data_IF_470777188787
#
_entry.id   IF_470777188787
#
_cell.length_a   1.000
_cell.length_b   1.000
_cell.length_c   1.000
_cell.angle_alpha   90.00
_cell.angle_beta   90.00
_cell.angle_gamma   90.00
#
_symmetry.space_group_name_H-M   'P 1'
#
loop_
_entity.id
_entity.type
_entity.pdbx_description
1 polymer ?
#
# COMPACT_ATOMS: atom_id res chain seq x y z
N UNK A 1 11.78 18.15 4.34
CA UNK A 1 12.41 17.57 2.99
C UNK A 1 11.31 17.98 2.32
N UNK A 2 12.17 18.60 1.12
CA UNK A 2 11.18 19.41 -0.40
C UNK A 2 11.27 17.96 -1.30
N UNK A 3 10.32 17.98 -1.58
CA UNK A 3 9.59 17.09 -2.96
C UNK A 3 10.40 17.42 -4.33
N UNK A 4 9.89 18.48 -4.27
CA UNK A 4 10.66 19.41 -5.57
C UNK A 4 12.04 19.26 -5.72
N UNK A 5 12.99 19.79 -5.05
CA UNK A 5 14.66 19.40 -4.70
C UNK A 5 14.95 17.87 -4.40
N UNK A 6 14.16 16.98 -3.72
CA UNK A 6 14.37 15.65 -3.92
C UNK A 6 14.30 14.84 -5.49
N UNK A 7 13.03 15.63 -5.91
CA UNK A 7 12.78 14.96 -7.51
C UNK A 7 13.83 15.46 -8.44
N UNK A 8 14.48 16.67 -8.14
CA UNK A 8 15.62 17.28 -8.74
C UNK A 8 16.90 15.75 -9.09
N UNK A 9 17.01 15.68 -7.35
CA UNK A 9 18.17 14.97 -7.21
C UNK A 9 18.00 13.63 -8.16
N UNK A 10 16.83 12.99 -8.11
CA UNK A 10 17.14 11.04 -8.52
C UNK A 10 16.81 11.66 -9.97
N UNK A 11 16.72 12.90 -10.54
CA UNK A 11 16.50 13.18 -11.84
C UNK A 11 18.09 13.43 -12.16
N UNK A 12 19.09 14.03 -11.76
CA UNK A 12 20.63 14.15 -11.10
C UNK A 12 21.07 12.33 -11.51
N UNK A 13 20.85 11.93 -10.76
CA UNK A 13 21.20 10.78 -10.45
C UNK A 13 21.30 9.96 -11.95
N UNK A 14 19.80 9.87 -12.25
CA UNK A 14 19.75 9.24 -13.64
C UNK A 14 20.03 9.67 -14.44
N UNK A 15 20.20 11.18 -14.96
CA UNK A 15 20.99 11.98 -15.93
C UNK A 15 22.46 11.49 -16.07
N UNK A 16 23.02 11.73 -14.94
CA UNK A 16 24.38 11.29 -15.12
C UNK A 16 24.82 10.46 -14.96
N UNK A 17 24.26 9.49 -14.37
CA UNK A 17 24.37 7.72 -14.05
C UNK A 17 24.43 6.99 -15.45
N UNK A 18 23.96 7.71 -16.58
CA UNK A 18 24.06 7.37 -17.87
C UNK A 18 24.14 5.63 -18.46
N UNK A 19 22.96 5.43 -17.12
CA UNK A 19 22.58 3.67 -17.15
C UNK A 19 23.60 3.02 -16.49
N UNK A 20 24.66 3.52 -15.60
CA UNK A 20 25.37 2.74 -14.61
C UNK A 20 24.37 2.87 -13.59
N UNK A 21 24.19 0.99 -12.91
CA UNK A 21 23.75 1.61 -11.99
C UNK A 21 24.28 2.09 -10.54
N UNK A 22 25.50 2.15 -10.78
CA UNK A 22 26.02 2.46 -9.24
C UNK A 22 26.29 3.61 -9.32
N UNK A 23 27.05 4.62 -10.50
CA UNK A 23 26.94 5.72 -10.51
C UNK A 23 25.34 6.44 -10.53
N UNK A 24 24.26 6.08 -10.95
CA UNK A 24 23.12 6.55 -10.87
C UNK A 24 23.14 6.64 -8.98
N UNK A 25 23.14 5.35 -8.50
CA UNK A 25 23.18 5.49 -6.72
C UNK A 25 23.87 6.72 -6.26
N UNK A 26 25.28 6.34 -6.39
CA UNK A 26 26.24 6.95 -5.81
C UNK A 26 26.05 8.67 -6.18
N UNK A 27 25.73 8.91 -7.35
CA UNK A 27 25.48 10.66 -7.55
C UNK A 27 24.33 11.11 -7.06
N UNK A 28 22.91 10.41 -7.24
CA UNK A 28 21.46 10.22 -6.43
C UNK A 28 21.98 10.85 -4.72
N UNK A 29 22.74 10.18 -4.15
CA UNK A 29 22.84 9.84 -2.74
C UNK A 29 24.10 11.23 -2.28
N UNK A 30 24.87 11.49 -3.64
CA UNK A 30 25.81 12.53 -2.70
C UNK A 30 24.60 13.80 -2.91
N UNK A 31 24.02 14.10 -3.62
CA UNK A 31 23.50 14.84 -3.95
C UNK A 31 22.65 16.09 -2.40
N UNK A 32 22.39 14.93 -1.61
CA UNK A 32 22.32 14.88 0.15
C UNK A 32 20.72 14.92 0.24
N UNK A 33 20.14 15.94 1.25
CA UNK A 33 19.05 15.96 1.33
C UNK A 33 18.04 14.74 2.18
N UNK A 34 17.57 13.68 1.51
CA UNK A 34 17.34 12.91 1.39
C UNK A 34 17.94 11.52 0.53
N UNK A 35 18.83 11.41 1.26
CA UNK A 35 20.53 10.45 0.58
C UNK A 35 20.03 9.05 0.65
N UNK A 36 19.04 8.35 1.36
CA UNK A 36 17.92 7.10 0.86
C UNK A 36 17.35 6.58 0.37
N UNK A 37 16.01 7.82 0.37
CA UNK A 37 14.82 7.51 -0.20
C UNK A 37 15.46 7.87 -2.03
N UNK A 38 16.13 9.01 -2.07
CA UNK A 38 16.43 9.74 -3.65
C UNK A 38 17.08 8.33 -4.26
N UNK A 39 17.97 7.72 -4.06
CA UNK A 39 18.82 6.89 -4.43
C UNK A 39 18.14 5.97 -4.46
N UNK A 40 17.11 5.09 -3.57
CA UNK A 40 16.20 4.39 -4.03
C UNK A 40 15.32 4.54 -5.02
N UNK A 41 14.67 5.51 -5.67
CA UNK A 41 13.99 6.10 -6.02
C UNK A 41 14.67 5.83 -7.66
N UNK A 42 15.66 6.95 -7.64
CA UNK A 42 16.42 6.48 -8.80
C UNK A 42 17.19 5.08 -9.47
N UNK A 43 17.16 4.00 -8.30
CA UNK A 43 17.63 2.46 -8.37
C UNK A 43 16.11 1.71 -9.28
N UNK A 44 14.73 2.43 -8.45
CA UNK A 44 13.85 1.63 -9.04
C UNK A 44 13.25 1.94 -10.58
N UNK A 45 13.12 3.20 -10.84
CA UNK A 45 13.27 3.76 -12.01
C UNK A 45 14.78 3.35 -13.13
N UNK A 46 15.87 3.21 -12.92
CA UNK A 46 16.81 2.45 -13.60
C UNK A 46 16.49 1.00 -13.38
N UNK A 47 16.41 0.44 -12.50
CA UNK A 47 16.01 -1.22 -12.65
C UNK A 47 14.69 -1.76 -13.45
N UNK A 48 13.88 -0.66 -13.28
CA UNK A 48 12.94 -1.00 -14.18
C UNK A 48 13.02 -0.64 -16.03
N UNK A 49 13.40 -0.10 -15.96
CA UNK A 49 14.26 0.35 -17.93
C UNK A 49 15.17 -1.23 -17.83
N UNK A 50 16.26 -1.42 -17.07
CA UNK A 50 17.02 -2.56 -17.20
C UNK A 50 16.36 -3.83 -17.46
N UNK A 51 15.38 -4.34 -16.39
CA UNK A 51 14.72 -5.43 -16.59
C UNK A 51 15.44 -6.06 -15.39
N UNK A 52 14.21 -6.73 -14.69
CA UNK A 52 15.45 -7.73 -13.28
C UNK A 52 16.59 -8.62 -13.91
N UNK A 53 16.69 -9.11 -14.85
CA UNK A 53 17.57 -10.26 -14.83
C UNK A 53 18.75 -9.35 -15.58
N UNK A 54 18.80 -7.75 -15.68
CA UNK A 54 20.02 -6.53 -15.89
C UNK A 54 20.08 -6.10 -14.63
N UNK A 55 19.70 -6.46 -13.46
CA UNK A 55 20.06 -5.50 -12.17
C UNK A 55 21.53 -6.55 -11.78
N UNK A 56 22.53 -5.61 -11.91
CA UNK A 56 24.09 -6.13 -11.07
C UNK A 56 23.61 -6.84 -10.19
N UNK A 57 24.21 -8.08 -9.98
CA UNK A 57 24.32 -9.09 -8.99
C UNK A 57 24.74 -8.76 -7.92
N UNK A 58 25.61 -7.50 -7.36
CA UNK A 58 25.62 -6.84 -6.46
C UNK A 58 24.93 -6.43 -5.78
N UNK A 59 23.56 -5.91 -6.06
CA UNK A 59 22.50 -5.41 -5.83
C UNK A 59 21.76 -6.24 -5.56
N UNK A 60 21.71 -7.77 -5.95
CA UNK A 60 21.36 -8.66 -5.52
C UNK A 60 21.70 -9.65 -4.64
N UNK A 61 22.74 -9.23 -4.35
CA UNK A 61 23.66 -10.45 -3.66
C UNK A 61 22.69 -11.07 -2.07
N UNK A 62 22.25 -10.21 -1.40
CA UNK A 62 21.72 -11.22 -0.08
C UNK A 62 20.21 -11.04 -0.48
N UNK A 63 19.52 -10.50 -1.63
CA UNK A 63 18.00 -10.68 -1.80
C UNK A 63 17.33 -11.81 -2.31
N UNK A 64 18.63 -12.53 -2.71
CA UNK A 64 17.82 -13.80 -3.73
C UNK A 64 17.66 -15.04 -2.64
N UNK A 65 18.07 -15.22 -1.54
CA UNK A 65 18.29 -15.91 -0.19
C UNK A 65 17.62 -15.58 0.72
N UNK A 66 16.42 -14.59 0.25
CA UNK A 66 15.45 -14.04 1.01
C UNK A 66 13.68 -13.87 0.55
N UNK A 67 14.29 -13.81 -1.16
CA UNK A 67 12.93 -13.60 -1.72
C UNK A 67 11.76 -14.60 -1.45
N UNK A 68 11.91 -15.85 -1.07
CA UNK A 68 10.50 -16.84 -0.69
C UNK A 68 10.24 -16.61 0.70
N UNK A 69 10.99 -15.79 1.72
CA UNK A 69 10.53 -15.71 3.02
C UNK A 69 9.71 -14.89 3.01
N UNK A 70 8.24 -15.22 3.52
CA UNK A 70 7.07 -14.16 3.88
C UNK A 70 7.06 -12.66 4.48
N UNK A 71 6.65 -11.92 4.19
CA UNK A 71 7.01 -10.47 4.69
C UNK A 71 6.53 -10.97 6.37
N UNK A 72 6.53 -10.43 7.70
CA UNK A 72 6.26 -10.57 8.60
C UNK A 72 4.70 -10.58 8.68
N UNK A 73 3.99 -11.60 9.46
CA UNK A 73 2.15 -11.35 9.76
C UNK A 73 1.44 -11.73 8.43
N UNK A 74 2.58 -11.80 7.11
CA UNK A 74 1.58 -12.35 5.97
C UNK A 74 1.84 -13.61 5.14
N UNK A 75 1.16 -14.00 4.48
CA UNK A 75 1.43 -14.54 3.60
C UNK A 75 2.14 -14.33 2.06
N UNK A 76 2.74 -13.25 1.98
CA UNK A 76 3.16 -12.49 0.84
C UNK A 76 4.74 -12.24 0.59
N UNK A 77 5.52 -13.28 0.32
CA UNK A 77 7.23 -12.67 -0.31
C UNK A 77 7.37 -11.60 -1.25
N UNK A 78 8.61 -11.39 -1.25
CA UNK A 78 9.22 -10.64 -2.64
C UNK A 78 8.74 -11.58 -3.56
N UNK A 79 8.77 -12.81 -4.46
CA UNK A 79 8.52 -13.76 -5.51
C UNK A 79 6.96 -13.65 -5.57
N UNK A 80 6.14 -13.82 -4.44
CA UNK A 80 4.45 -13.33 -4.85
C UNK A 80 4.32 -11.95 -4.85
N UNK A 81 5.07 -10.83 -4.78
CA UNK A 81 5.11 -9.71 -4.56
C UNK A 81 5.37 -9.19 -6.48
N UNK A 82 6.39 -9.57 -6.95
CA UNK A 82 6.83 -9.67 -8.44
C UNK A 82 5.54 -10.01 -9.37
N UNK A 83 4.93 -11.23 -8.69
CA UNK A 83 3.96 -11.73 -9.27
C UNK A 83 2.61 -10.99 -9.36
N UNK A 84 2.63 -10.38 -8.36
CA UNK A 84 1.07 -9.42 -7.93
C UNK A 84 1.37 -8.52 -8.83
N UNK A 85 2.77 -7.97 -8.91
CA UNK A 85 3.18 -6.52 -9.53
C UNK A 85 2.87 -6.76 -11.19
N UNK A 86 3.14 -8.02 -11.91
CA UNK A 86 2.99 -8.47 -13.20
C UNK A 86 1.77 -8.72 -13.44
N UNK A 87 1.00 -9.50 -12.78
CA UNK A 87 -0.23 -9.60 -13.34
C UNK A 87 -1.24 -8.36 -13.39
N UNK A 88 -1.01 -7.30 -12.29
CA UNK A 88 -1.62 -5.77 -12.20
C UNK A 88 -1.13 -4.89 -13.66
N UNK A 89 -0.02 -5.41 -13.66
CA UNK A 89 0.76 -4.47 -15.44
C UNK A 89 -0.28 -4.90 -16.33
N UNK A 90 -0.67 -6.56 -16.38
CA UNK A 90 -0.97 -7.06 -17.36
C UNK A 90 -2.76 -6.74 -17.63
N UNK A 91 -3.32 -6.27 -16.33
CA UNK A 91 -4.79 -5.91 -16.57
C UNK A 91 -4.69 -4.81 -16.82
N UNK A 92 -3.46 -3.88 -16.03
CA UNK A 92 -3.04 -2.45 -16.76
C UNK A 92 -3.25 -2.24 -18.62
N UNK A 93 -2.47 -2.66 -18.44
CA UNK A 93 -2.16 -2.88 -20.64
C UNK A 93 -3.59 -2.96 -20.79
N UNK A 94 -4.23 -4.18 -20.20
CA UNK A 94 -5.70 -4.36 -21.41
C UNK A 94 -6.56 -3.32 -20.89
N UNK A 95 -6.64 -2.70 -19.57
CA UNK A 95 -7.62 -1.83 -19.70
C UNK A 95 -7.52 -0.32 -20.09
N UNK A 96 -6.47 -0.44 -20.71
CA UNK A 96 -5.51 1.43 -21.26
C UNK A 96 -5.68 0.74 -22.87
N UNK A 97 -5.89 -0.50 -23.41
CA UNK A 97 -6.42 -0.65 -25.04
C UNK A 97 -5.12 -1.37 -25.61
N UNK A 98 -4.35 -1.78 -24.59
CA UNK A 98 -3.51 -2.82 -25.22
C UNK A 98 -3.91 -4.39 -25.36
N UNK A 99 -3.51 -5.51 -25.40
CA UNK A 99 -3.96 -6.47 -25.26
C UNK A 99 -2.80 -8.11 -25.04
N UNK A 100 -2.99 -8.70 -24.55
CA UNK A 100 -2.16 -9.91 -23.89
C UNK A 100 -2.54 -11.18 -24.68
N UNK A 101 -1.61 -12.25 -25.49
CA UNK A 101 -1.84 -13.14 -26.41
C UNK A 101 -0.47 -13.87 -26.05
N UNK A 102 -0.67 -15.10 -25.23
CA UNK A 102 0.32 -16.02 -24.58
C UNK A 102 1.13 -15.04 -24.23
N UNK A 103 2.53 -15.51 -24.71
CA UNK A 103 4.05 -14.80 -23.88
C UNK A 103 4.14 -13.61 -24.62
N UNK A 104 3.22 -12.64 -25.80
CA UNK A 104 3.08 -11.45 -26.41
C UNK A 104 2.50 -10.52 -25.72
N UNK A 105 2.66 -8.99 -25.89
CA UNK A 105 2.08 -8.02 -25.05
C UNK A 105 1.88 -7.43 -26.01
N UNK A 106 0.97 -6.46 -26.40
CA UNK A 106 1.18 -5.23 -27.39
C UNK A 106 0.68 -4.26 -26.26
N UNK A 107 1.78 -2.93 -26.41
CA UNK A 107 1.51 -2.00 -24.92
C UNK A 107 0.57 -0.91 -25.93
N UNK A 108 -0.77 -0.12 -25.96
CA UNK A 108 -1.09 1.29 -26.72
C UNK A 108 0.09 2.31 -25.96
N UNK A 109 0.73 2.89 -26.92
CA UNK A 109 1.23 4.06 -26.33
C UNK A 109 0.48 5.29 -25.95
N UNK A 110 0.35 5.94 -25.09
CA UNK A 110 0.09 7.02 -24.66
C UNK A 110 0.76 8.48 -24.51
N UNK A 111 0.07 9.43 -24.87
CA UNK A 111 0.96 10.72 -24.80
C UNK A 111 0.14 11.04 -22.74
N UNK A 112 1.50 11.75 -22.33
CA UNK A 112 1.53 12.00 -20.81
C UNK A 112 0.35 12.98 -21.09
N UNK A 113 -0.56 13.27 -20.53
CA UNK A 113 -1.34 14.03 -19.86
C UNK A 113 -1.18 14.73 -18.18
N UNK A 114 -0.96 16.14 -18.54
CA UNK A 114 -1.09 16.82 -17.07
C UNK A 114 -2.09 16.90 -16.06
N UNK A 115 -2.31 15.47 -15.23
CA UNK A 115 -3.35 15.63 -14.20
C UNK A 115 -3.15 16.09 -12.82
N UNK A 116 -4.80 16.87 -12.75
CA UNK A 116 -4.69 17.80 -11.36
C UNK A 116 -3.63 16.85 -10.04
N UNK A 117 -3.21 17.83 -9.39
CA UNK A 117 -2.24 17.70 -8.26
C UNK A 117 -2.97 16.83 -7.04
N UNK A 118 -4.21 17.18 -6.69
CA UNK A 118 -5.41 16.56 -5.79
C UNK A 118 -6.28 15.56 -6.34
N UNK A 119 -5.81 15.28 -7.52
CA UNK A 119 -7.00 13.92 -8.06
C UNK A 119 -6.32 12.71 -7.09
N UNK A 120 -7.15 12.61 -5.81
CA UNK A 120 -6.99 11.04 -5.57
C UNK A 120 -7.16 10.05 -6.72
N UNK A 121 -7.28 8.63 -6.62
CA UNK A 121 -7.93 7.58 -7.37
C UNK A 121 -9.16 8.06 -7.69
N UNK A 122 -9.50 7.94 -9.16
CA UNK A 122 -10.88 7.92 -9.51
C UNK A 122 -11.76 6.68 -9.28
N UNK A 123 -12.94 7.40 -8.46
CA UNK A 123 -13.22 6.06 -7.81
C UNK A 123 -13.60 6.03 -6.40
N UNK A 124 -12.20 6.74 -6.11
CA UNK A 124 -12.01 6.00 -4.49
C UNK A 124 -11.84 7.55 -3.82
N UNK A 125 -12.69 8.34 -3.49
CA UNK A 125 -12.94 9.28 -2.97
C UNK A 125 -12.70 9.04 -1.34
N UNK A 126 -11.94 10.10 -0.72
CA UNK A 126 -12.32 9.68 0.78
C UNK A 126 -13.68 10.96 1.26
N UNK A 127 -14.94 10.43 2.04
CA UNK A 127 -15.36 11.66 2.17
C UNK A 127 -15.87 11.65 3.24
N UNK A 128 -15.75 10.73 4.21
CA UNK A 128 -15.98 11.01 5.60
C UNK A 128 -14.91 10.53 6.65
N UNK A 129 -14.42 10.61 8.01
CA UNK A 129 -13.87 10.67 8.76
C UNK A 129 -14.75 10.28 10.43
N UNK A 130 -15.05 9.17 10.72
CA UNK A 130 -15.91 9.15 11.67
C UNK A 130 -15.16 8.52 12.45
N UNK A 131 -15.22 8.84 14.23
CA UNK A 131 -14.44 8.91 15.18
C UNK A 131 -15.42 7.29 15.88
N UNK A 132 -14.38 6.81 16.16
CA UNK A 132 -15.08 5.27 17.39
C UNK A 132 -14.28 5.35 18.47
N UNK A 133 -13.57 5.45 18.37
CA UNK A 133 -12.65 5.75 20.18
C UNK A 133 -12.77 4.20 21.11
N UNK A 134 -13.20 3.24 20.65
CA UNK A 134 -13.73 2.17 21.18
C UNK A 134 -12.98 0.77 20.65
N UNK A 135 -12.84 0.26 21.93
CA UNK A 135 -11.84 -1.32 22.24
C UNK A 135 -12.93 -2.50 21.69
N UNK A 136 -12.41 -3.00 20.74
CA UNK A 136 -12.95 -4.16 20.20
C UNK A 136 -14.03 -4.66 20.92
N UNK A 137 -14.16 -4.80 22.42
CA UNK A 137 -15.21 -5.54 23.42
C UNK A 137 -16.39 -4.76 23.65
N UNK A 138 -16.06 -3.80 22.82
CA UNK A 138 -17.24 -2.78 23.00
C UNK A 138 -17.89 -1.73 21.96
N UNK A 139 -16.87 -1.92 20.36
CA UNK A 139 -17.17 -2.04 19.17
C UNK A 139 -18.81 -2.26 18.80
N UNK A 140 -18.91 -3.29 18.99
CA UNK A 140 -20.62 -3.87 18.29
C UNK A 140 -20.41 -3.61 16.36
N UNK A 141 -21.63 -3.45 16.04
CA UNK A 141 -21.69 -2.98 14.56
C UNK A 141 -21.41 -1.57 14.60
N UNK A 142 -20.41 -1.44 13.14
CA UNK A 142 -19.78 -0.40 12.69
C UNK A 142 -20.53 0.10 11.01
N UNK A 143 -21.75 0.69 11.08
CA UNK A 143 -22.09 0.88 10.06
C UNK A 143 -21.57 1.79 9.34
N UNK A 144 -21.50 2.06 8.20
CA UNK A 144 -20.79 3.16 7.04
C UNK A 144 -21.58 3.21 5.92
N UNK A 145 -21.94 4.34 5.37
CA UNK A 145 -22.27 4.53 3.99
C UNK A 145 -21.55 4.84 2.64
N UNK A 146 -20.82 4.16 1.37
CA UNK A 146 -19.78 4.08 0.77
C UNK A 146 -19.53 3.39 -0.09
N UNK A 147 -18.57 3.37 -0.81
CA UNK A 147 -18.07 2.51 -2.07
C UNK A 147 -16.87 1.52 -1.24
N UNK A 148 -16.16 1.94 -0.14
CA UNK A 148 -15.10 1.15 0.72
C UNK A 148 -15.16 2.01 2.06
N UNK A 149 -14.28 1.21 3.21
CA UNK A 149 -13.79 2.08 4.18
C UNK A 149 -12.61 1.45 4.48
N UNK A 150 -11.63 2.31 5.58
CA UNK A 150 -10.76 1.52 6.40
C UNK A 150 -10.81 2.15 7.68
N UNK A 151 -10.76 0.63 7.98
CA UNK A 151 -10.70 0.98 10.02
C UNK A 151 -9.32 1.01 10.29
N UNK A 152 -9.00 1.96 11.40
CA UNK A 152 -7.63 2.43 11.41
C UNK A 152 -7.85 2.28 13.13
N UNK A 153 -6.92 1.96 14.13
CA UNK A 153 -6.03 1.63 15.01
C UNK A 153 -5.02 0.78 15.53
N UNK A 154 -4.95 0.16 16.62
CA UNK A 154 -3.93 -0.51 17.37
C UNK A 154 -4.35 -1.45 18.15
N UNK A 155 -3.18 -2.39 18.70
CA UNK A 155 -3.36 -3.43 19.62
C UNK A 155 -2.24 -2.78 20.79
N UNK A 156 -2.86 -2.67 21.76
CA UNK A 156 -2.16 -2.20 22.88
C UNK A 156 -2.12 -3.97 23.75
N UNK A 157 -0.67 -3.96 24.29
CA UNK A 157 -0.22 -4.82 25.08
C UNK A 157 0.95 -4.71 25.78
N UNK A 158 0.92 -5.37 26.88
CA UNK A 158 2.14 -5.28 27.93
C UNK A 158 3.44 -6.00 27.28
N UNK A 159 3.43 -7.28 26.71
CA UNK A 159 3.81 -8.09 25.50
C UNK A 159 3.89 -7.12 24.41
N UNK A 160 4.95 -6.81 24.26
CA UNK A 160 5.00 -6.82 22.43
C UNK A 160 5.23 -7.51 21.28
N UNK A 161 5.63 -9.21 21.48
CA UNK A 161 5.30 -10.22 21.02
C UNK A 161 4.03 -10.48 20.76
N UNK A 162 2.79 -10.21 21.32
CA UNK A 162 1.08 -10.50 21.35
C UNK A 162 0.88 -10.24 19.75
N UNK A 163 0.58 -10.67 18.95
CA UNK A 163 -0.22 -10.91 17.70
C UNK A 163 -2.05 -10.65 18.61
N UNK A 164 -2.53 -10.24 18.09
CA UNK A 164 -4.10 -10.65 17.69
C UNK A 164 -4.66 -11.01 16.59
N UNK A 165 -5.45 -12.14 16.72
CA UNK A 165 -5.81 -12.62 15.60
C UNK A 165 -7.57 -12.04 15.52
N UNK A 166 -7.80 -11.39 14.32
CA UNK A 166 -9.24 -10.92 14.87
C UNK A 166 -9.83 -11.00 13.22
N UNK A 167 -10.97 -11.35 13.17
CA UNK A 167 -11.55 -11.80 12.03
C UNK A 167 -12.20 -10.04 11.49
N UNK A 168 -12.59 -10.31 10.47
CA UNK A 168 -13.55 -8.56 9.93
C UNK A 168 -15.03 -9.44 9.31
N UNK A 169 -15.66 -9.61 9.11
CA UNK A 169 -16.97 -9.29 8.54
C UNK A 169 -17.58 -7.89 8.04
N UNK A 170 -18.09 -8.30 6.67
CA UNK A 170 -18.89 -7.15 6.27
C UNK A 170 -20.09 -7.66 5.55
N UNK A 171 -21.38 -6.91 5.86
CA UNK A 171 -22.56 -7.52 5.61
C UNK A 171 -23.04 -9.12 5.75
N UNK A 172 -21.96 -9.58 6.73
CA UNK A 172 -22.18 -11.03 7.68
C UNK A 172 -21.13 -11.91 6.68
N UNK A 173 -20.41 -11.12 6.13
CA UNK A 173 -19.73 -11.99 5.11
C UNK A 173 -17.80 -12.13 5.86
N UNK A 174 -17.25 -12.90 6.02
CA UNK A 174 -16.12 -13.05 6.03
C UNK A 174 -15.54 -12.39 5.38
N UNK A 175 -15.04 -11.27 5.22
CA UNK A 175 -13.52 -10.33 4.33
C UNK A 175 -12.41 -10.70 4.68
N UNK A 176 -11.83 -11.04 5.96
CA UNK A 176 -10.44 -10.93 6.64
C UNK A 176 -9.69 -11.32 7.64
N UNK A 177 -9.20 -12.70 7.85
CA UNK A 177 -8.26 -12.61 9.18
C UNK A 177 -7.26 -12.46 9.37
N UNK A 178 -7.37 -10.95 10.43
CA UNK A 178 -5.55 -10.03 10.57
C UNK A 178 -5.14 -10.92 11.32
N UNK A 179 -3.82 -10.93 10.92
CA UNK A 179 -2.42 -11.30 12.28
C UNK A 179 -2.46 -9.54 12.48
N UNK A 180 -2.64 -9.27 13.81
CA UNK A 180 -2.53 -7.66 14.08
C UNK A 180 -1.46 -7.37 15.34
N UNK A 181 -0.07 -7.84 14.87
CA UNK A 181 1.06 -7.18 16.53
C UNK A 181 1.32 -6.20 16.95
N UNK A 182 1.00 -6.39 18.28
CA UNK A 182 1.03 -4.99 19.27
C UNK A 182 2.41 -4.22 19.12
N UNK A 183 3.99 -4.77 18.65
CA UNK A 183 4.89 -4.44 18.51
C UNK A 183 4.99 -3.42 17.81
N UNK A 184 5.46 -1.68 18.51
CA UNK A 184 5.36 -0.54 17.60
C UNK A 184 5.91 -0.78 16.02
N UNK A 185 7.05 -1.25 16.29
CA UNK A 185 7.69 -2.03 14.75
C UNK A 185 7.65 -2.90 13.62
N UNK A 186 6.49 -3.29 13.80
CA UNK A 186 5.49 -4.22 12.95
C UNK A 186 3.95 -3.87 12.97
N UNK A 187 3.70 -3.49 13.46
CA UNK A 187 2.01 -3.06 13.93
C UNK A 187 1.24 -2.33 12.41
N UNK A 188 0.20 -2.78 11.86
CA UNK A 188 -0.48 -1.72 11.16
C UNK A 188 -1.24 -0.99 12.04
N UNK A 189 -1.24 -0.10 10.82
CA UNK A 189 -2.46 1.31 11.90
C UNK A 189 -3.77 1.15 11.00
N UNK A 190 -4.04 0.57 10.03
CA UNK A 190 -5.07 0.13 8.87
C UNK A 190 -5.31 -0.85 9.57
N UNK A 191 -6.06 -1.89 10.38
CA UNK A 191 -6.49 -2.34 10.88
C UNK A 191 -7.00 -3.38 10.47
N UNK A 192 -7.97 -2.65 9.41
CA UNK A 192 -8.50 -3.76 8.67
C UNK A 192 -9.29 -2.68 6.57
N UNK A 193 -9.56 -2.93 6.02
CA UNK A 193 -10.02 -2.21 4.83
C UNK A 193 -10.72 -2.85 3.56
N UNK A 194 -11.79 -2.56 3.01
CA UNK A 194 -12.15 -2.82 2.13
C UNK A 194 -12.61 -1.76 1.06
N UNK A 195 -12.48 -2.14 -0.42
CA UNK A 195 -12.82 -1.03 -1.49
C UNK A 195 -13.24 -1.67 -2.53
N UNK A 196 -13.80 -1.17 -3.60
CA UNK A 196 -15.03 -1.41 -4.46
C UNK A 196 -15.89 -2.09 -4.11
N UNK A 197 -17.00 -1.95 -2.77
CA UNK A 197 -17.82 -2.37 -2.63
C UNK A 197 -19.17 -1.47 -3.83
N UNK A 198 -20.52 -2.20 -4.01
CA UNK A 198 -21.33 -1.77 -4.38
C UNK A 198 -21.69 -0.37 -3.69
N UNK A 199 -22.18 0.88 -4.07
CA UNK A 199 -22.65 1.97 -3.30
C UNK A 199 -23.63 1.64 -2.41
N UNK A 200 -23.65 2.20 -1.27
CA UNK A 200 -24.94 1.61 -0.71
C UNK A 200 -24.28 1.83 1.35
N UNK A 201 -25.23 1.16 1.99
CA UNK A 201 -25.02 1.23 3.24
C UNK A 201 -24.41 -0.32 3.57
N UNK A 202 -23.30 -0.53 4.52
CA UNK A 202 -22.67 -1.79 4.68
C UNK A 202 -22.36 -1.83 6.26
N UNK A 203 -22.40 -2.95 6.60
CA UNK A 203 -22.15 -3.27 8.34
C UNK A 203 -20.54 -4.04 8.39
N UNK A 204 -19.84 -3.01 9.29
CA UNK A 204 -18.80 -4.03 9.48
C UNK A 204 -18.76 -4.54 11.16
N UNK A 205 -18.52 -5.97 10.95
CA UNK A 205 -18.51 -6.69 12.32
C UNK A 205 -17.22 -7.57 12.47
N UNK A 206 -16.44 -7.20 13.61
CA UNK A 206 -14.79 -8.06 14.21
C UNK A 206 -15.35 -9.29 15.07
N UNK A 207 -14.66 -10.14 15.20
CA UNK A 207 -14.55 -11.25 16.04
C UNK A 207 -12.54 -11.54 16.39
N UNK A 208 -12.53 -11.37 17.53
CA UNK A 208 -11.29 -11.14 18.38
C UNK A 208 -11.33 -13.24 19.30
N UNK A 209 -10.15 -13.59 17.68
CA UNK A 209 -10.01 -15.26 17.84
C UNK A 209 -9.18 -15.56 19.40
N UNK A 210 -8.19 -14.91 19.82
CA UNK A 210 -7.41 -14.92 20.97
C UNK A 210 -7.34 -13.99 21.90
N UNK A 211 -8.85 -13.32 22.65
CA UNK A 211 -8.51 -12.38 23.43
C UNK A 211 -7.92 -12.96 24.57
N UNK A 212 -7.25 -12.20 25.25
CA UNK A 212 -6.38 -11.70 26.82
C UNK A 212 -7.00 -10.51 27.26
N UNK A 213 -6.96 -11.11 28.55
CA UNK A 213 -7.11 -9.81 29.74
C UNK A 213 -6.37 -8.42 29.87
N UNK A 214 -5.00 -8.62 29.43
CA UNK A 214 -4.62 -7.32 29.32
C UNK A 214 -3.55 -6.73 28.33
N UNK A 215 -4.28 -7.22 27.17
CA UNK A 215 -4.69 -6.91 25.82
C UNK A 215 -6.06 -6.10 25.37
N UNK A 216 -6.10 -4.68 24.30
CA UNK A 216 -6.64 -3.95 23.74
C UNK A 216 -6.95 -4.25 21.76
N UNK A 217 -7.96 -4.51 21.62
CA UNK A 217 -8.17 -3.91 20.24
C UNK A 217 -8.23 -2.50 20.24
N UNK A 218 -7.68 -1.68 19.36
CA UNK A 218 -8.58 -0.10 20.00
C UNK A 218 -8.74 0.13 18.40
N UNK A 219 -9.61 0.52 18.49
CA UNK A 219 -10.64 1.05 17.05
C UNK A 219 -10.86 2.73 17.33
N UNK A 220 -9.72 3.62 16.47
CA UNK A 220 -9.60 5.26 16.57
C UNK A 220 -10.55 5.74 15.70
N UNK A 221 -10.77 4.95 14.46
CA UNK A 221 -11.24 6.21 13.34
C UNK A 221 -11.64 4.77 12.34
N UNK A 222 -13.18 5.33 11.24
CA UNK A 222 -13.00 5.03 9.94
C UNK A 222 -13.19 5.85 8.89
N UNK A 223 -12.47 5.98 8.19
CA UNK A 223 -12.51 6.77 6.38
C UNK A 223 -13.29 5.92 5.95
N UNK A 224 -14.11 6.75 5.19
CA UNK A 224 -15.30 6.28 4.38
C UNK A 224 -14.70 6.50 3.04
N UNK A 225 -14.85 5.96 2.23
CA UNK A 225 -14.78 6.19 0.12
C UNK A 225 -16.23 6.32 -0.37
N UNK A 226 -16.35 7.24 -1.57
CA UNK A 226 -17.36 7.15 -2.23
C UNK A 226 -16.80 7.16 -3.82
N UNK A 227 -17.61 6.83 -4.93
CA UNK A 227 -17.05 6.41 -5.87
C UNK A 227 -17.32 8.25 -7.02
N UNK A 228 -17.47 9.04 -5.43
CA UNK A 228 -17.29 10.76 -6.48
C UNK A 228 -16.90 11.45 -5.28
N UNK A 229 -16.22 12.49 -5.50
CA UNK A 229 -15.62 13.17 -4.19
C UNK A 229 -16.95 13.93 -3.31
N UNK A 230 -17.08 14.65 -2.14
CA UNK A 230 -17.62 14.75 -1.44
C UNK A 230 -18.14 16.61 -1.77
N UNK A 231 -19.11 17.01 -1.95
CA UNK A 231 -19.35 18.50 -2.50
C UNK A 231 -19.26 19.28 -1.36
N UNK A 232 -18.28 20.14 -1.61
CA UNK A 232 -17.60 21.13 -0.24
C UNK A 232 -18.66 22.00 -0.96
N UNK A 233 -19.96 22.47 -0.04
CA UNK A 233 -21.07 23.20 -0.07
C UNK A 233 -20.10 24.89 1.02
N UNK A 234 -19.24 25.57 -0.31
CA UNK A 234 -19.14 26.51 0.76
C UNK A 234 -20.03 27.58 0.77
N UNK A 235 -20.36 28.14 2.56
CA UNK A 235 -21.42 28.73 3.07
C UNK A 235 -20.79 29.82 3.19
#
# INVERSE_FOLDING_TARGET
>A
IDAVINSAYILIGLLYGEGDFYKTLDISTRCGQDSDCNPASAGGILGTILGYSHIPDYWMKNLREVENMDFAYTTISLNKTYQMGFDQALQVIERNGGSVSGDEVTIKCQQPVAVRYEKAFEGMYPIEKVAVNKNLSDVGELPFEGTGAVFKGFVNAKDDKYVAKVEMYLDGELVETANLPASYTTRRNDLFWKYQLPKGKHTATFKWLNPRNDVSVHFGEILIYSDAPKEIVHQ
#
